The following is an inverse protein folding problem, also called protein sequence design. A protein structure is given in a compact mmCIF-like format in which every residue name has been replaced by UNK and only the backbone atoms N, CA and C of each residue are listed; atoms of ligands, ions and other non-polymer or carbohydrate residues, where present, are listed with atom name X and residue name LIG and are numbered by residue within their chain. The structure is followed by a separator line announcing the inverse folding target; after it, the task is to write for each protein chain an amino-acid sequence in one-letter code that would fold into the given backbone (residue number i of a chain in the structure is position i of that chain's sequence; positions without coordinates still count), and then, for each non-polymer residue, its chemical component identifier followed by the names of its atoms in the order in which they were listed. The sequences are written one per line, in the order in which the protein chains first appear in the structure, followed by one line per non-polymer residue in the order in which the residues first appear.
data_IF_803558206256
#
_entry.id   IF_803558206256
#
_cell.length_a   1.000
_cell.length_b   1.000
_cell.length_c   1.000
_cell.angle_alpha   90.00
_cell.angle_beta   90.00
_cell.angle_gamma   90.00
#
_symmetry.space_group_name_H-M   'P 1'
#
loop_
_entity.id
_entity.type
_entity.pdbx_description
1 polymer ?
#
# COMPACT_ATOMS: atom_id res chain seq x y z
N UNK A 1 16.25 36.78 -1.68
CA UNK A 1 16.78 36.16 -2.92
C UNK A 1 18.02 34.97 -2.81
N UNK A 2 18.08 33.86 -3.33
CA UNK A 2 19.44 33.29 -2.68
C UNK A 2 19.99 32.90 -4.21
N UNK A 3 21.38 32.88 -4.09
CA UNK A 3 22.16 32.50 -5.87
C UNK A 3 22.47 30.72 -5.55
N UNK A 4 22.55 30.59 -6.60
CA UNK A 4 22.38 29.19 -6.70
C UNK A 4 23.64 28.44 -5.89
N UNK A 5 24.72 29.07 -5.65
CA UNK A 5 25.81 28.30 -4.68
C UNK A 5 25.48 28.85 -2.85
N UNK A 6 24.81 29.94 -2.71
CA UNK A 6 24.01 29.72 -1.23
C UNK A 6 22.95 28.71 -0.81
N UNK A 7 22.39 28.46 -2.17
CA UNK A 7 20.92 27.10 -2.36
C UNK A 7 21.80 26.04 -2.11
N UNK A 8 23.26 25.53 -2.69
CA UNK A 8 23.61 24.36 -3.07
C UNK A 8 24.10 24.15 -1.72
N UNK A 9 24.73 25.10 -1.25
CA UNK A 9 25.75 24.71 0.15
C UNK A 9 24.66 24.52 1.71
N UNK A 10 23.29 25.61 1.34
CA UNK A 10 22.13 25.37 2.59
C UNK A 10 21.27 23.86 2.44
N UNK A 11 21.36 23.51 1.38
CA UNK A 11 20.22 22.28 0.97
C UNK A 11 21.32 21.08 0.72
N UNK A 12 22.33 21.02 1.00
CA UNK A 12 23.86 19.90 0.36
C UNK A 12 23.57 19.42 -1.59
N UNK A 13 22.14 20.05 -1.79
CA UNK A 13 22.36 19.85 -2.84
C UNK A 13 23.61 20.32 -4.39
N UNK A 14 24.32 20.04 -5.13
CA UNK A 14 25.33 20.18 -6.14
C UNK A 14 24.47 21.54 -6.97
N UNK A 15 25.39 21.98 -7.35
CA UNK A 15 25.20 23.53 -7.94
C UNK A 15 24.37 22.95 -9.65
N UNK A 16 25.47 21.58 -9.72
CA UNK A 16 25.01 20.81 -11.09
C UNK A 16 23.87 20.13 -11.05
N UNK A 17 23.51 19.50 -9.92
CA UNK A 17 22.01 18.85 -9.98
C UNK A 17 20.56 19.99 -9.93
N UNK A 18 20.92 21.35 -9.09
CA UNK A 18 20.34 22.37 -8.97
C UNK A 18 20.07 23.01 -10.98
N UNK A 19 20.84 23.17 -11.45
CA UNK A 19 21.06 23.22 -13.17
C UNK A 19 20.67 22.35 -14.03
N UNK A 20 19.99 20.56 -13.09
CA UNK A 20 20.06 19.87 -13.65
C UNK A 20 18.37 19.64 -13.97
N UNK A 21 17.87 20.46 -12.59
CA UNK A 21 16.42 20.68 -12.26
C UNK A 21 15.60 21.53 -13.24
N UNK A 22 16.57 23.02 -13.33
CA UNK A 22 16.19 23.95 -14.20
C UNK A 22 15.92 23.18 -15.55
N UNK A 23 16.55 22.94 -16.07
CA UNK A 23 17.17 22.06 -17.65
C UNK A 23 15.79 21.33 -17.77
N UNK A 24 15.30 20.97 -16.83
CA UNK A 24 13.88 19.85 -16.84
C UNK A 24 12.88 20.50 -16.43
N UNK A 25 12.77 21.80 -16.15
CA UNK A 25 12.08 22.49 -15.61
C UNK A 25 10.96 21.74 -14.38
N UNK A 26 11.69 21.04 -13.76
CA UNK A 26 11.36 20.73 -12.27
C UNK A 26 11.38 21.71 -10.93
N UNK A 27 12.46 22.50 -11.35
CA UNK A 27 13.06 23.77 -10.84
C UNK A 27 13.64 24.87 -11.42
N UNK A 28 12.82 25.73 -11.48
CA UNK A 28 13.41 26.81 -12.49
C UNK A 28 14.02 28.70 -11.11
N UNK A 29 14.58 28.89 -11.39
CA UNK A 29 15.04 30.17 -10.86
C UNK A 29 14.13 31.21 -11.12
N UNK A 30 13.74 32.11 -10.17
CA UNK A 30 12.81 33.21 -10.13
C UNK A 30 13.19 34.21 -10.75
N UNK A 31 14.78 34.29 -10.87
CA UNK A 31 14.91 35.54 -11.81
C UNK A 31 16.45 34.75 -12.29
N UNK A 32 16.95 35.33 -13.77
CA UNK A 32 18.24 35.28 -14.51
C UNK A 32 18.67 36.72 -14.36
N UNK A 33 19.33 37.24 -13.75
CA UNK A 33 19.98 38.57 -13.72
C UNK A 33 20.51 38.37 -14.92
N UNK A 34 21.03 40.05 -15.74
CA UNK A 34 21.22 40.27 -17.03
C UNK A 34 23.25 39.60 -16.79
N UNK A 35 23.84 39.41 -16.21
CA UNK A 35 25.07 38.81 -15.80
C UNK A 35 24.88 37.31 -16.19
N UNK A 36 24.03 36.70 -15.99
CA UNK A 36 23.54 35.16 -15.97
C UNK A 36 23.21 34.77 -14.87
N UNK A 37 23.32 35.23 -13.74
CA UNK A 37 23.58 34.62 -12.52
C UNK A 37 21.93 34.09 -11.93
N UNK A 38 21.44 32.72 -11.54
CA UNK A 38 20.40 32.37 -11.30
C UNK A 38 20.19 32.75 -9.98
N UNK A 39 18.76 33.45 -9.36
CA UNK A 39 18.27 33.81 -8.30
C UNK A 39 17.12 32.85 -7.73
N UNK A 40 17.05 32.49 -6.75
CA UNK A 40 16.46 31.89 -6.19
C UNK A 40 15.41 32.66 -4.88
N UNK A 41 14.10 32.63 -5.06
CA UNK A 41 13.32 32.90 -3.55
C UNK A 41 12.49 31.86 -2.96
N UNK A 42 12.19 32.27 -1.51
CA UNK A 42 11.43 31.71 -1.07
C UNK A 42 10.61 30.15 -1.50
N UNK A 43 9.84 30.53 -2.25
CA UNK A 43 8.79 29.83 -2.85
C UNK A 43 9.72 28.55 -4.03
N UNK A 44 11.06 28.52 -4.40
CA UNK A 44 11.95 27.58 -4.65
C UNK A 44 12.60 26.98 -3.60
N UNK A 45 12.83 28.08 -2.98
CA UNK A 45 13.64 26.70 -2.18
C UNK A 45 12.30 26.01 -1.25
N UNK A 46 11.17 26.35 -1.26
CA UNK A 46 10.21 24.99 -0.47
C UNK A 46 9.62 24.23 -1.67
N UNK A 47 10.22 24.56 -2.81
CA UNK A 47 10.00 23.39 -3.75
C UNK A 47 10.85 22.29 -3.77
N UNK A 48 12.19 23.12 -3.61
CA UNK A 48 13.13 22.23 -3.73
C UNK A 48 13.14 21.26 -2.20
N UNK A 49 12.53 21.82 -1.12
CA UNK A 49 12.77 21.22 -0.12
C UNK A 49 11.86 19.71 -0.35
N UNK A 50 10.73 19.94 -1.02
CA UNK A 50 9.43 19.38 -1.63
C UNK A 50 9.97 18.15 -2.62
N UNK A 51 11.08 18.55 -3.69
CA UNK A 51 11.63 18.19 -4.37
C UNK A 51 12.51 16.62 -3.64
N UNK A 52 13.14 17.28 -2.71
CA UNK A 52 14.16 16.11 -2.12
C UNK A 52 13.38 15.45 -1.42
N UNK A 53 12.28 15.45 -0.52
CA UNK A 53 11.30 14.85 -0.22
C UNK A 53 10.33 13.15 -0.74
N UNK A 54 10.31 13.92 -2.06
CA UNK A 54 9.95 12.74 -2.88
C UNK A 54 10.89 11.96 -3.80
N UNK A 55 12.64 12.53 -3.90
CA UNK A 55 13.62 11.95 -3.99
C UNK A 55 14.09 10.80 -2.91
N UNK A 56 13.78 11.21 -1.88
CA UNK A 56 14.39 10.42 -0.89
C UNK A 56 12.90 9.06 -0.70
N UNK A 57 11.86 9.03 -1.45
CA UNK A 57 10.97 8.12 -1.44
C UNK A 57 11.44 7.60 -2.94
N UNK A 58 11.79 7.47 -3.99
CA UNK A 58 12.81 7.02 -4.84
C UNK A 58 11.87 7.16 -5.66
N UNK A 59 11.15 8.42 -5.91
CA UNK A 59 9.99 9.23 -6.96
C UNK A 59 11.66 9.14 -8.44
N UNK A 60 11.03 9.20 -9.84
CA UNK A 60 11.43 9.63 -10.54
C UNK A 60 11.18 11.13 -11.15
N UNK A 61 12.20 11.76 -11.41
CA UNK A 61 12.04 13.38 -11.38
C UNK A 61 10.77 13.80 -12.18
N UNK A 62 10.55 12.55 -13.00
CA UNK A 62 9.28 13.13 -13.79
C UNK A 62 8.06 13.31 -13.52
N UNK A 63 8.16 11.96 -12.28
CA UNK A 63 6.48 12.01 -11.26
C UNK A 63 6.84 12.99 -10.27
N UNK A 64 7.78 13.62 -9.72
CA UNK A 64 7.97 15.04 -8.78
C UNK A 64 7.11 15.91 -9.64
N UNK A 65 7.43 15.96 -11.16
CA UNK A 65 7.32 17.30 -11.25
C UNK A 65 5.88 16.79 -11.53
N UNK A 66 5.07 16.11 -12.09
CA UNK A 66 3.68 15.84 -12.34
C UNK A 66 2.89 15.72 -10.99
N UNK A 67 3.29 15.30 -10.18
CA UNK A 67 2.98 15.89 -8.44
C UNK A 67 2.73 17.39 -8.32
N UNK A 68 4.20 17.77 -8.51
CA UNK A 68 3.96 19.04 -8.09
C UNK A 68 3.50 20.44 -9.06
N UNK A 69 3.15 20.00 -9.92
CA UNK A 69 2.65 20.84 -11.15
C UNK A 69 0.77 20.41 -11.05
N UNK A 70 0.85 19.45 -10.30
CA UNK A 70 -1.15 19.25 -10.44
C UNK A 70 -1.41 20.43 -9.49
N UNK A 71 -2.70 20.77 -10.07
CA UNK A 71 -3.23 21.93 -9.64
C UNK A 71 -4.27 21.68 -8.18
N UNK A 72 -4.38 20.34 -8.17
CA UNK A 72 -5.34 19.73 -7.10
C UNK A 72 -4.15 19.19 -5.57
N UNK A 73 -2.76 19.75 -6.01
CA UNK A 73 -1.94 18.76 -4.90
C UNK A 73 -2.20 19.85 -3.56
N UNK A 74 -2.21 18.92 -2.84
CA UNK A 74 -2.19 19.61 -1.54
C UNK A 74 -1.23 19.38 -0.68
N UNK A 75 0.05 20.25 -0.48
CA UNK A 75 1.56 20.13 0.22
C UNK A 75 0.94 19.74 1.37
N UNK A 76 0.21 19.92 2.63
CA UNK A 76 0.38 19.50 3.76
C UNK A 76 -0.11 17.80 3.87
N UNK A 77 -1.33 17.30 2.85
CA UNK A 77 -1.26 16.02 3.24
C UNK A 77 -0.60 15.48 2.00
N UNK A 78 0.45 15.80 1.27
CA UNK A 78 1.47 14.87 0.75
C UNK A 78 2.68 15.18 2.05
N UNK A 79 2.81 15.88 2.31
CA UNK A 79 3.79 16.04 3.42
C UNK A 79 3.50 14.40 5.02
N UNK A 80 1.84 14.79 5.24
CA UNK A 80 1.39 13.54 6.09
C UNK A 80 1.96 12.17 5.58
N UNK A 81 1.76 11.94 4.14
CA UNK A 81 1.49 11.11 3.31
C UNK A 81 3.06 10.53 3.39
N UNK A 82 4.25 11.25 3.47
CA UNK A 82 5.97 11.43 2.99
C UNK A 82 5.94 10.86 4.20
N UNK A 83 5.60 11.15 5.78
CA UNK A 83 5.92 11.01 6.96
C UNK A 83 5.84 9.25 7.35
N UNK A 84 4.35 8.80 6.83
CA UNK A 84 3.92 7.68 6.76
C UNK A 84 5.13 6.99 6.23
N UNK A 85 4.99 7.19 4.90
CA UNK A 85 6.41 6.18 3.71
C UNK A 85 7.76 5.97 4.53
N UNK A 86 8.25 6.92 5.67
CA UNK A 86 9.62 7.35 6.53
C UNK A 86 8.90 6.18 7.66
N UNK A 87 8.11 6.16 8.47
CA UNK A 87 8.27 5.54 9.55
C UNK A 87 8.20 4.29 8.98
N UNK A 88 7.76 3.65 7.73
CA UNK A 88 7.65 2.14 7.56
C UNK A 88 9.13 1.63 6.93
N UNK A 89 9.85 2.99 5.93
CA UNK A 89 11.18 3.09 6.09
C UNK A 89 12.30 2.69 7.23
N UNK A 90 12.21 3.30 8.25
CA UNK A 90 12.51 2.74 10.00
C UNK A 90 12.06 1.51 10.49
N UNK A 91 11.14 0.95 10.62
CA UNK A 91 10.92 0.36 11.04
C UNK A 91 11.38 -1.56 10.14
N UNK A 92 11.54 -0.95 8.72
CA UNK A 92 12.24 -1.82 8.31
C UNK A 92 14.09 -1.70 8.31
N UNK A 93 14.35 -0.65 8.21
CA UNK A 93 16.03 -0.51 8.70
C UNK A 93 16.09 -0.70 10.14
N UNK A 94 15.02 -1.01 11.07
CA UNK A 94 15.08 -1.52 12.29
C UNK A 94 15.38 -2.96 12.24
N UNK A 95 14.41 -3.57 10.92
CA UNK A 95 14.48 -5.03 10.66
C UNK A 95 15.68 -5.70 10.38
N UNK A 96 16.06 -4.30 9.62
CA UNK A 96 17.39 -4.79 8.59
C UNK A 96 18.74 -4.91 10.10
N UNK A 97 18.77 -4.08 10.55
CA UNK A 97 19.96 -3.58 12.29
C UNK A 97 19.38 -5.12 12.87
N UNK A 98 18.39 -5.41 13.24
CA UNK A 98 17.95 -6.92 14.08
C UNK A 98 18.81 -8.23 13.02
N UNK A 99 18.29 -7.97 12.07
CA UNK A 99 18.94 -9.11 11.48
C UNK A 99 20.25 -9.39 11.43
N UNK A 100 21.01 -7.98 11.23
CA UNK A 100 22.55 -8.19 11.41
C UNK A 100 23.06 -8.18 12.77
N UNK A 101 22.27 -7.72 14.09
CA UNK A 101 22.50 -7.98 15.65
C UNK A 101 22.68 -9.63 15.82
N UNK A 102 21.73 -10.35 15.13
CA UNK A 102 21.74 -11.88 15.06
C UNK A 102 22.46 -12.54 14.41
N UNK A 103 22.88 -12.04 13.43
CA UNK A 103 23.99 -12.77 12.45
C UNK A 103 25.36 -12.55 12.99
N UNK A 104 25.27 -11.55 13.93
CA UNK A 104 26.65 -11.27 14.95
C UNK A 104 26.83 -11.71 16.01
N UNK A 105 25.84 -12.21 16.56
CA UNK A 105 25.74 -13.34 17.71
C UNK A 105 25.79 -14.65 17.20
N UNK A 106 25.53 -15.16 15.87
CA UNK A 106 25.89 -16.57 15.43
C UNK A 106 27.15 -16.31 15.37
N UNK A 107 27.57 -15.35 14.67
CA UNK A 107 29.11 -15.81 14.18
C UNK A 107 30.47 -15.87 15.81
N UNK A 108 29.63 -15.19 17.30
CA UNK A 108 29.96 -15.03 18.57
C UNK A 108 29.98 -16.72 18.89
N UNK A 109 29.40 -17.23 18.80
CA UNK A 109 29.22 -18.96 18.78
C UNK A 109 28.09 -19.31 19.52
N UNK A 110 26.99 -18.94 19.17
CA UNK A 110 25.87 -19.26 20.01
C UNK A 110 24.56 -19.47 18.46
N UNK A 111 24.52 -21.21 18.11
CA UNK A 111 23.64 -21.61 16.82
C UNK A 111 23.66 -21.19 15.87
N UNK A 112 23.66 -21.92 15.24
CA UNK A 112 23.48 -21.47 13.43
C UNK A 112 22.24 -21.03 12.69
N UNK A 113 21.87 -20.20 12.46
CA UNK A 113 20.55 -19.83 11.71
C UNK A 113 20.57 -20.49 10.58
N UNK A 114 19.22 -20.95 10.15
CA UNK A 114 18.98 -21.46 9.04
C UNK A 114 19.20 -20.57 7.43
N UNK A 115 19.31 -20.46 6.81
CA UNK A 115 20.08 -19.90 5.22
C UNK A 115 18.57 -18.99 4.99
N UNK A 116 17.32 -19.73 5.18
CA UNK A 116 16.03 -18.85 4.79
C UNK A 116 15.77 -17.83 5.54
N UNK A 117 16.59 -17.03 6.75
CA UNK A 117 16.36 -16.22 8.04
C UNK A 117 17.25 -15.43 6.98
N UNK A 118 18.38 -15.68 6.67
CA UNK A 118 19.83 -14.87 6.53
C UNK A 118 19.27 -13.62 5.11
N UNK A 119 17.94 -14.32 4.44
CA UNK A 119 18.29 -13.58 3.42
C UNK A 119 16.62 -12.83 3.18
N UNK A 120 15.72 -13.12 3.77
CA UNK A 120 14.42 -12.67 3.92
C UNK A 120 14.66 -11.04 4.13
N UNK A 121 15.16 -10.50 5.15
CA UNK A 121 15.06 -8.82 5.37
C UNK A 121 15.90 -8.31 4.10
N UNK A 122 15.93 -8.61 2.96
CA UNK A 122 16.61 -8.16 1.78
C UNK A 122 15.11 -8.35 0.72
N UNK A 123 14.56 -9.09 0.72
CA UNK A 123 13.66 -8.58 -0.06
C UNK A 123 12.80 -7.76 -0.25
N UNK A 124 12.89 -6.57 -1.14
CA UNK A 124 12.16 -5.70 -1.60
C UNK A 124 10.58 -5.89 -2.51
N UNK A 125 10.56 -7.19 -3.32
CA UNK A 125 9.79 -7.21 -4.20
C UNK A 125 8.10 -7.25 -3.81
N UNK A 126 7.99 -7.74 -3.23
CA UNK A 126 6.55 -8.07 -2.98
C UNK A 126 5.14 -7.00 -2.62
N UNK A 127 6.36 -6.02 -1.32
CA UNK A 127 6.02 -4.76 -1.36
C UNK A 127 5.68 -3.23 -2.15
N UNK A 128 6.71 -3.08 -2.92
CA UNK A 128 6.87 -2.30 -4.02
C UNK A 128 5.76 -2.86 -5.40
N UNK A 129 6.01 -3.98 -6.05
CA UNK A 129 5.02 -4.70 -7.03
C UNK A 129 3.04 -4.54 -6.95
N UNK A 130 2.78 -4.65 -5.05
CA UNK A 130 1.75 -4.96 -5.45
C UNK A 130 0.80 -3.38 -4.69
N UNK A 131 1.42 -2.69 -3.63
CA UNK A 131 0.53 -1.31 -3.47
C UNK A 131 0.72 -0.45 -4.72
N UNK A 132 1.42 -0.19 -5.95
CA UNK A 132 1.22 0.54 -6.85
C UNK A 132 0.36 -0.13 -7.85
N UNK A 133 0.14 -1.13 -7.95
CA UNK A 133 -0.84 -1.62 -9.34
C UNK A 133 -2.35 -2.07 -8.76
N UNK A 134 -2.59 -1.49 -7.21
CA UNK A 134 -4.35 -1.87 -6.64
C UNK A 134 -5.00 -0.70 -6.57
N UNK A 135 -3.60 0.25 -5.23
CA UNK A 135 -5.03 1.03 -4.83
C UNK A 135 -5.16 2.11 -6.05
N UNK A 136 -4.50 2.00 -7.28
CA UNK A 136 -5.14 3.05 -8.29
C UNK A 136 -6.55 2.55 -8.94
N UNK A 137 -6.51 1.03 -9.36
CA UNK A 137 -7.88 0.50 -9.21
C UNK A 137 -8.85 0.13 -8.46
N UNK A 138 -9.00 0.35 -7.61
CA UNK A 138 -9.82 -0.06 -7.01
C UNK A 138 -10.05 1.70 -6.06
N UNK A 139 -8.95 2.50 -5.89
CA UNK A 139 -9.40 4.23 -6.08
C UNK A 139 -10.45 4.57 -7.18
N UNK A 140 -9.98 3.92 -8.29
CA UNK A 140 -11.13 4.28 -9.64
C UNK A 140 -12.35 3.32 -9.80
N UNK A 141 -12.42 2.20 -9.44
CA UNK A 141 -13.50 1.62 -9.19
C UNK A 141 -14.97 1.96 -7.81
N UNK A 142 -13.86 2.01 -7.16
CA UNK A 142 -14.36 2.29 -5.64
C UNK A 142 -14.26 2.76 -4.71
N UNK A 143 -13.60 4.35 -5.37
CA UNK A 143 -12.92 5.32 -4.20
C UNK A 143 -13.94 6.64 -3.53
N UNK A 144 -15.26 6.45 -4.29
CA UNK A 144 -16.75 7.11 -4.22
C UNK A 144 -17.89 6.17 -3.40
N UNK A 145 -17.20 4.93 -2.79
CA UNK A 145 -18.10 4.34 -2.08
C UNK A 145 -17.99 4.68 -0.96
N UNK A 146 -19.17 4.43 -0.10
CA UNK A 146 -18.91 4.51 1.47
C UNK A 146 -17.96 3.56 2.66
N UNK A 147 -18.25 2.24 1.50
CA UNK A 147 -17.78 0.93 1.82
C UNK A 147 -16.03 1.19 1.92
N UNK A 148 -15.68 2.01 0.97
CA UNK A 148 -14.08 2.25 0.71
C UNK A 148 -13.85 3.35 1.79
N UNK A 149 -14.28 4.63 2.06
CA UNK A 149 -13.97 5.26 3.00
C UNK A 149 -14.03 4.95 4.33
N UNK A 150 -14.91 3.95 4.88
CA UNK A 150 -14.98 2.86 6.08
C UNK A 150 -14.28 1.94 6.30
N UNK A 151 -13.79 1.50 4.96
CA UNK A 151 -12.10 0.64 5.01
C UNK A 151 -10.99 1.48 5.76
N UNK A 152 -10.72 2.78 4.67
CA UNK A 152 -9.62 3.52 5.21
C UNK A 152 -9.67 3.78 6.50
N UNK A 153 -10.52 4.30 6.62
CA UNK A 153 -11.44 4.83 8.15
C UNK A 153 -10.71 3.56 9.11
N UNK A 154 -11.14 2.53 9.16
CA UNK A 154 -11.00 1.34 10.46
C UNK A 154 -9.49 0.72 10.27
N UNK A 155 -9.10 0.87 9.06
CA UNK A 155 -7.58 0.01 8.96
C UNK A 155 -6.66 1.32 9.14
N UNK A 156 -6.87 2.45 8.87
CA UNK A 156 -6.13 3.23 9.07
C UNK A 156 -5.33 3.31 10.28
N UNK A 157 -6.38 2.97 11.92
CA UNK A 157 -6.19 2.67 13.25
C UNK A 157 -5.47 1.19 13.35
N UNK A 158 -5.12 -0.01 12.28
CA UNK A 158 -4.44 -1.42 12.54
C UNK A 158 -3.46 -0.84 12.51
N UNK A 159 -2.85 -2.00 14.04
CA UNK A 159 -1.32 -2.20 14.00
C UNK A 159 -1.22 -3.27 13.27
N UNK A 160 0.41 -3.83 12.72
CA UNK A 160 0.86 -4.57 12.58
C UNK A 160 0.64 -6.13 13.15
N UNK A 161 -0.19 -6.14 14.44
CA UNK A 161 -0.19 -7.01 15.26
C UNK A 161 -2.00 -7.46 15.03
N UNK A 162 -2.94 -6.30 15.30
CA UNK A 162 -4.34 -6.08 14.69
C UNK A 162 -4.57 -6.89 12.84
N UNK A 163 -3.23 -6.46 11.96
CA UNK A 163 -3.31 -6.85 10.75
C UNK A 163 -3.26 -8.79 10.58
N UNK A 164 -2.32 -9.14 11.71
CA UNK A 164 -1.89 -10.58 11.93
C UNK A 164 -2.83 -10.82 12.54
N UNK A 165 -4.20 -10.59 13.20
CA UNK A 165 -5.21 -11.42 14.24
C UNK A 165 -5.95 -11.29 13.25
N UNK A 166 -6.44 -10.41 12.22
CA UNK A 166 -7.40 -10.43 11.17
C UNK A 166 -7.62 -11.46 10.26
N UNK A 167 -6.25 -11.58 9.86
CA UNK A 167 -5.56 -12.73 9.13
C UNK A 167 -5.99 -13.75 9.55
N UNK A 168 -5.54 -14.67 10.46
CA UNK A 168 -5.52 -15.57 10.77
C UNK A 168 -6.47 -15.86 11.24
N UNK A 169 -7.71 -14.89 12.09
CA UNK A 169 -9.67 -15.10 11.86
C UNK A 169 -10.11 -15.31 10.57
N UNK A 170 -9.70 -14.74 9.26
CA UNK A 170 -9.91 -14.74 7.77
C UNK A 170 -9.39 -15.91 7.91
N UNK A 171 -8.26 -16.54 7.48
CA UNK A 171 -7.83 -18.00 7.00
C UNK A 171 -8.32 -18.73 8.17
N UNK A 172 -8.59 -19.00 8.87
CA UNK A 172 -9.33 -19.75 9.80
C UNK A 172 -10.59 -20.30 9.00
N UNK A 173 -11.44 -19.21 8.46
CA UNK A 173 -12.76 -19.24 7.84
C UNK A 173 -11.93 -19.89 6.50
N UNK A 174 -11.62 -19.05 6.14
CA UNK A 174 -11.34 -20.00 4.07
C UNK A 174 -10.72 -21.39 4.56
N UNK A 175 -9.97 -21.62 5.82
CA UNK A 175 -9.62 -23.38 5.46
C UNK A 175 -10.50 -24.05 6.17
N UNK A 176 -11.32 -23.43 6.78
CA UNK A 176 -12.78 -24.35 6.84
C UNK A 176 -13.94 -24.63 5.53
N UNK A 177 -14.25 -23.49 4.80
CA UNK A 177 -14.82 -23.35 3.30
C UNK A 177 -13.76 -24.72 2.85
N UNK A 178 -12.56 -24.52 2.45
CA UNK A 178 -12.20 -25.31 1.57
C UNK A 178 -12.53 -26.99 1.78
N UNK A 179 -12.16 -27.28 3.22
CA UNK A 179 -13.17 -28.38 3.73
C UNK A 179 -13.98 -29.00 2.89
N UNK A 180 -15.03 -27.63 2.84
CA UNK A 180 -16.38 -28.13 2.83
C UNK A 180 -16.57 -28.00 1.16
N UNK A 181 -15.63 -27.68 0.31
CA UNK A 181 -16.04 -27.91 -1.08
C UNK A 181 -16.46 -28.33 -1.80
N UNK A 182 -16.76 -29.91 -1.57
CA UNK A 182 -17.00 -31.32 -1.94
C UNK A 182 -18.46 -31.51 -1.56
N UNK A 183 -19.26 -30.19 -0.63
CA UNK A 183 -20.69 -30.19 -0.37
C UNK A 183 -20.98 -29.06 -1.38
N UNK A 184 -22.61 -28.61 -1.48
CA UNK A 184 -23.19 -28.29 -1.63
C UNK A 184 -23.20 -26.49 -1.32
N UNK A 185 -23.25 -25.39 -2.08
CA UNK A 185 -22.50 -24.68 -1.58
C UNK A 185 -24.18 -23.79 -0.71
N UNK A 186 -25.07 -24.28 -1.03
CA UNK A 186 -26.23 -23.83 -0.02
C UNK A 186 -26.29 -24.98 1.20
N UNK A 187 -25.82 -25.72 1.43
CA UNK A 187 -25.36 -26.91 2.93
C UNK A 187 -25.50 -25.83 3.48
N UNK A 188 -26.03 -25.93 5.36
CA UNK A 188 -26.01 -25.07 6.40
C UNK A 188 -24.97 -24.59 6.92
N UNK A 189 -23.77 -25.81 6.67
CA UNK A 189 -22.56 -25.50 7.32
C UNK A 189 -21.41 -24.70 6.50
N UNK A 190 -21.47 -24.71 4.88
CA UNK A 190 -21.20 -23.79 4.29
C UNK A 190 -21.95 -22.17 4.73
N UNK A 191 -23.31 -22.06 4.72
CA UNK A 191 -23.87 -20.94 4.98
C UNK A 191 -23.51 -20.25 6.16
N UNK A 192 -23.41 -20.87 7.27
CA UNK A 192 -23.07 -20.61 8.71
C UNK A 192 -21.41 -19.87 8.25
N UNK A 193 -20.47 -20.57 7.45
CA UNK A 193 -19.16 -19.80 7.45
C UNK A 193 -19.41 -18.87 6.70
N UNK A 194 -19.88 -18.79 6.04
CA UNK A 194 -20.10 -17.53 4.68
C UNK A 194 -20.99 -16.59 5.37
N UNK A 195 -21.76 -16.83 6.50
CA UNK A 195 -22.28 -16.09 7.32
C UNK A 195 -21.18 -14.90 7.89
N UNK A 196 -20.36 -16.00 9.06
CA UNK A 196 -18.75 -15.71 9.47
C UNK A 196 -18.12 -14.90 8.46
N UNK A 197 -17.60 -15.54 7.32
CA UNK A 197 -16.63 -14.65 6.01
C UNK A 197 -17.75 -13.53 6.38
N UNK A 198 -18.77 -13.07 5.79
CA UNK A 198 -19.76 -10.90 5.69
C UNK A 198 -19.43 -10.66 7.46
N UNK A 199 -19.45 -11.23 8.49
CA UNK A 199 -19.25 -10.78 9.54
C UNK A 199 -18.08 -10.63 9.89
N UNK A 200 -16.59 -11.42 9.26
CA UNK A 200 -15.40 -11.24 9.75
C UNK A 200 -15.47 -9.49 8.55
N UNK A 201 -15.26 -9.31 7.34
CA UNK A 201 -15.81 -8.08 7.07
C UNK A 201 -16.23 -7.00 7.36
N UNK A 202 -17.06 -7.38 8.00
CA UNK A 202 -18.06 -5.93 8.56
C UNK A 202 -17.12 -5.79 9.72
N UNK A 203 -16.92 -6.44 10.80
CA UNK A 203 -16.10 -6.06 11.70
C UNK A 203 -15.25 -5.37 10.94
N UNK A 204 -14.16 -5.70 10.49
CA UNK A 204 -12.97 -5.39 10.17
C UNK A 204 -12.56 -4.56 9.20
N UNK A 205 -13.33 -3.92 8.13
CA UNK A 205 -13.12 -3.51 7.36
C UNK A 205 -14.25 -2.38 6.71
N UNK A 206 -15.36 -2.60 6.60
CA UNK A 206 -16.43 -1.86 6.03
C UNK A 206 -18.17 -2.40 6.07
N UNK A 207 -19.29 -1.85 6.37
CA UNK A 207 -20.46 -2.89 6.45
C UNK A 207 -20.59 -3.06 5.19
N UNK A 208 -20.67 -4.78 5.64
CA UNK A 208 -20.67 -5.51 4.27
C UNK A 208 -22.16 -5.69 3.73
N UNK A 209 -23.33 -5.30 3.42
CA UNK A 209 -24.56 -5.13 3.37
C UNK A 209 -24.76 -6.19 2.12
N UNK A 210 -25.85 -6.71 2.00
CA UNK A 210 -26.02 -7.83 1.18
C UNK A 210 -25.64 -7.73 -0.14
N UNK A 211 -25.91 -6.40 -0.73
CA UNK A 211 -25.58 -5.85 -2.31
C UNK A 211 -24.24 -6.02 -2.36
N UNK A 212 -23.16 -5.82 -1.11
CA UNK A 212 -21.84 -5.46 -1.21
C UNK A 212 -21.27 -6.39 -1.38
N UNK A 213 -21.77 -7.82 -0.36
CA UNK A 213 -21.41 -9.09 -0.23
C UNK A 213 -21.57 -9.88 -1.35
N UNK A 214 -22.76 -9.86 -2.17
CA UNK A 214 -23.04 -10.25 -3.78
C UNK A 214 -22.05 -9.43 -4.97
N UNK A 215 -21.60 -8.40 -4.71
CA UNK A 215 -20.66 -7.94 -5.59
C UNK A 215 -19.23 -7.90 -5.51
N UNK A 216 -19.17 -8.39 -4.39
CA UNK A 216 -17.83 -9.17 -4.09
C UNK A 216 -17.33 -10.36 -4.97
N UNK A 217 -18.38 -11.21 -4.19
CA UNK A 217 -18.60 -12.32 -4.92
C UNK A 217 -18.40 -12.81 -6.64
N UNK A 218 -18.91 -11.81 -7.30
CA UNK A 218 -18.87 -11.53 -8.53
C UNK A 218 -17.70 -11.28 -9.28
N UNK A 219 -16.89 -10.23 -8.33
CA UNK A 219 -15.29 -10.00 -8.35
C UNK A 219 -14.12 -11.02 -8.91
N UNK A 220 -14.95 -11.82 -7.57
CA UNK A 220 -13.79 -13.30 -6.78
C UNK A 220 -13.69 -13.66 -8.67
N UNK A 221 -14.11 -13.68 -9.44
CA UNK A 221 -14.28 -14.99 -10.38
C UNK A 221 -13.96 -13.96 -11.57
N UNK A 222 -14.48 -12.77 -11.90
CA UNK A 222 -14.73 -12.32 -13.02
C UNK A 222 -13.07 -11.19 -13.06
N UNK A 223 -12.83 -11.04 -12.03
CA UNK A 223 -11.01 -10.69 -12.26
C UNK A 223 -10.10 -11.82 -12.21
N UNK A 224 -9.57 -12.04 -12.91
CA UNK A 224 -8.84 -13.03 -12.80
C UNK A 224 -7.30 -13.37 -11.95
N UNK A 225 -7.17 -12.01 -11.34
CA UNK A 225 -6.32 -11.84 -9.93
C UNK A 225 -6.86 -12.24 -9.05
N UNK A 226 -7.84 -11.72 -8.66
CA UNK A 226 -8.45 -12.45 -7.38
C UNK A 226 -8.93 -14.20 -7.46
N UNK A 227 -9.20 -14.35 -8.64
CA UNK A 227 -9.57 -15.89 -8.95
C UNK A 227 -7.92 -16.85 -8.63
N UNK A 228 -7.04 -16.00 -8.99
CA UNK A 228 -5.85 -16.65 -9.22
C UNK A 228 -5.49 -17.02 -7.77
N UNK A 229 -5.45 -15.72 -6.47
CA UNK A 229 -5.13 -15.41 -5.48
C UNK A 229 -5.72 -16.34 -4.51
N UNK A 230 -7.13 -16.66 -4.50
CA UNK A 230 -8.16 -17.28 -4.15
C UNK A 230 -7.83 -18.55 -3.97
N UNK A 231 -7.70 -19.33 -5.24
CA UNK A 231 -7.92 -20.57 -5.72
C UNK A 231 -6.15 -21.20 -4.93
N UNK A 232 -4.99 -20.05 -4.56
CA UNK A 232 -4.60 -21.07 -3.63
C UNK A 232 -4.47 -21.74 -2.82
N UNK A 233 -5.67 -21.63 -2.26
CA UNK A 233 -6.00 -22.12 -1.20
C UNK A 233 -6.96 -23.82 -1.68
N UNK A 234 -7.45 -24.09 -2.77
CA UNK A 234 -7.72 -25.19 -3.57
C UNK A 234 -8.59 -24.66 -4.89
N UNK A 235 -8.07 -25.54 -5.65
CA UNK A 235 -8.30 -25.12 -7.36
C UNK A 235 -10.25 -24.89 -7.47
N UNK A 236 -10.45 -23.88 -7.99
CA UNK A 236 -12.03 -23.73 -7.85
C UNK A 236 -12.75 -23.11 -6.47
N UNK A 237 -11.90 -22.66 -6.07
CA UNK A 237 -12.03 -22.13 -4.60
C UNK A 237 -13.26 -20.93 -4.77
N UNK A 238 -12.48 -19.60 -5.53
CA UNK A 238 -13.39 -18.74 -5.95
C UNK A 238 -14.92 -19.22 -6.60
N UNK A 239 -14.97 -19.87 -7.41
CA UNK A 239 -16.17 -20.63 -8.20
C UNK A 239 -17.10 -20.73 -7.09
N UNK A 240 -16.50 -21.61 -6.52
CA UNK A 240 -17.83 -22.09 -4.99
C UNK A 240 -17.90 -20.85 -4.30
N UNK A 241 -16.80 -20.00 -3.91
CA UNK A 241 -17.48 -19.26 -2.66
C UNK A 241 -18.65 -18.03 -3.78
N UNK A 242 -18.15 -17.77 -5.03
CA UNK A 242 -19.16 -17.17 -5.68
C UNK A 242 -20.22 -17.59 -5.58
N UNK A 243 -20.77 -19.20 -5.83
CA UNK A 243 -22.34 -19.17 -5.59
C UNK A 243 -22.51 -19.29 -4.14
N UNK A 244 -21.79 -19.98 -3.30
CA UNK A 244 -22.27 -19.81 -1.89
C UNK A 244 -22.45 -18.57 -1.23
N UNK A 245 -22.07 -17.64 -1.68
CA UNK A 245 -22.23 -16.31 -1.40
C UNK A 245 -23.54 -16.15 -2.09
N UNK A 246 -24.04 -15.58 -2.78
CA UNK A 246 -24.99 -15.52 -3.77
C UNK A 246 -26.40 -16.06 -3.25
N UNK A 247 -26.15 -17.32 -2.90
CA UNK A 247 -27.33 -18.35 -2.12
C UNK A 247 -27.43 -17.31 -0.80
N UNK A 248 -26.18 -17.37 -0.18
CA UNK A 248 -26.51 -16.85 1.29
C UNK A 248 -27.06 -15.21 1.21
N UNK A 249 -26.52 -14.39 0.24
CA UNK A 249 -27.64 -13.31 -0.23
C UNK A 249 -28.91 -13.77 -0.54
N UNK A 250 -29.27 -14.99 -1.51
CA UNK A 250 -30.90 -15.00 -1.43
C UNK A 250 -31.67 -15.38 -0.45
N UNK A 251 -31.33 -16.22 0.28
CA UNK A 251 -31.32 -16.83 1.88
C UNK A 251 -32.02 -15.79 3.05
N UNK A 252 -31.27 -14.31 2.90
CA UNK A 252 -31.80 -13.32 3.89
C UNK A 252 -32.16 -12.36 3.45
N UNK A 253 -32.77 -12.30 1.84
CA UNK A 253 -33.09 -11.47 1.28
C UNK A 253 -35.04 -11.99 1.40
N UNK A 254 -34.98 -13.03 2.05
CA UNK A 254 -36.43 -13.98 1.80
C UNK A 254 -36.25 -14.01 3.53
N UNK A 255 -35.83 -14.03 4.69
CA UNK A 255 -36.06 -14.11 5.95
C UNK A 255 -36.37 -12.85 6.33
#
# INVERSE_FOLDING_TARGET
MYKVKEMAEMTGVSVRTLHHYDHIDLLSPSYVSEKGYRLYSEKELARLQQILFFKEMDFSLKKIKDILDDPDFDEADALQRHREILREKKKRLERLIRSVDQTLQTLEGEERMKNEDRFRPFDKSEIEAHQKKYEKEVEERWGNTDAYKQSKQKTSQYTKGDWKKIQQEGDKIDRALVKLMDRDPSDPNVQRLIDKKRQHITGHFYECNLQIFRGLADMYVNDSRFTKNIDKWKEGYAEFLKKAMHTYCDQQEES
#
